data_IF_055712541404
#
_entry.id   IF_055712541404
#
_cell.length_a   1.000
_cell.length_b   1.000
_cell.length_c   1.000
_cell.angle_alpha   90.00
_cell.angle_beta   90.00
_cell.angle_gamma   90.00
#
_symmetry.space_group_name_H-M   'P 1'
#
loop_
_entity.id
_entity.type
_entity.pdbx_description
1 polymer ?
#
# COMPACT_ATOMS: atom_id res chain seq x y z
N UNK A 1 -7.09 -8.49 13.75
CA UNK A 1 -5.95 -7.19 14.11
C UNK A 1 -6.35 -6.14 14.98
N UNK A 2 -6.43 -6.38 16.68
CA UNK A 2 -6.76 -5.97 17.44
C UNK A 2 -6.15 -5.05 18.05
N UNK A 3 -5.33 -3.87 17.78
CA UNK A 3 -4.85 -2.43 17.71
C UNK A 3 -4.65 -2.40 16.14
N UNK A 4 -5.34 -1.07 15.25
CA UNK A 4 -4.76 -0.83 14.23
C UNK A 4 -3.96 0.96 14.48
N UNK A 5 -2.75 0.83 13.98
CA UNK A 5 -1.78 1.93 14.28
C UNK A 5 -2.39 3.06 12.92
N UNK A 6 -2.74 4.61 14.02
CA UNK A 6 -3.08 5.49 13.07
C UNK A 6 -2.31 5.78 12.00
N UNK A 7 -0.97 6.31 12.68
CA UNK A 7 0.20 6.11 11.67
C UNK A 7 -0.44 5.65 10.08
N UNK A 8 -0.63 4.21 10.45
CA UNK A 8 -0.65 3.14 9.25
C UNK A 8 -2.18 3.58 8.43
N UNK A 9 -2.89 3.66 9.10
CA UNK A 9 -3.99 4.29 8.31
C UNK A 9 -3.96 5.69 7.83
N UNK A 10 -3.31 6.40 8.19
CA UNK A 10 -2.86 8.04 7.51
C UNK A 10 -2.27 7.28 6.01
N UNK A 11 -0.89 6.50 6.62
CA UNK A 11 -0.14 6.37 5.44
C UNK A 11 -0.95 5.15 4.13
N UNK A 12 -1.79 4.47 4.28
CA UNK A 12 -3.38 3.92 3.55
C UNK A 12 -3.40 4.61 2.80
N UNK A 13 -4.58 5.63 3.39
CA UNK A 13 -5.21 6.68 3.40
C UNK A 13 -4.19 7.59 1.71
N UNK A 14 -2.94 8.29 2.33
CA UNK A 14 -1.99 9.18 1.03
C UNK A 14 -1.88 8.22 -0.02
N UNK A 15 -1.42 6.72 0.40
CA UNK A 15 -1.70 6.20 -1.08
C UNK A 15 -2.61 5.61 -1.59
N UNK A 16 -3.31 5.27 -1.22
CA UNK A 16 -4.65 5.46 -1.93
C UNK A 16 -5.38 6.99 -2.49
N UNK A 17 -5.12 7.96 -2.23
CA UNK A 17 -5.42 9.30 -2.59
C UNK A 17 -4.25 8.98 -3.89
N UNK A 18 -3.15 9.05 -3.91
CA UNK A 18 -2.06 8.67 -4.98
C UNK A 18 -2.54 7.48 -5.83
N UNK A 19 -3.48 6.53 -5.53
CA UNK A 19 -3.72 5.47 -6.72
C UNK A 19 -4.63 6.24 -6.92
N UNK A 20 -5.91 6.79 -6.57
CA UNK A 20 -6.98 7.45 -7.12
C UNK A 20 -6.37 8.58 -8.04
N UNK A 21 -5.51 9.30 -8.29
CA UNK A 21 -5.22 10.45 -8.70
C UNK A 21 -4.26 9.88 -10.08
N UNK A 22 -3.47 8.88 -9.74
CA UNK A 22 -2.60 7.78 -10.77
C UNK A 22 -3.91 7.09 -12.38
N UNK A 23 -4.95 6.77 -11.32
CA UNK A 23 -5.73 6.28 -12.41
C UNK A 23 -6.95 7.40 -13.48
N UNK A 24 -7.36 8.36 -12.32
CA UNK A 24 -7.55 9.74 -12.69
C UNK A 24 -6.78 10.42 -14.32
N UNK A 25 -5.05 10.05 -14.08
CA UNK A 25 -4.64 10.56 -15.21
C UNK A 25 -4.60 9.64 -15.80
N UNK A 26 -5.28 8.27 -15.54
CA UNK A 26 -5.13 7.35 -16.74
C UNK A 26 -5.92 7.56 -18.01
N UNK A 27 -7.47 7.51 -17.03
CA UNK A 27 -8.36 7.84 -17.67
C UNK A 27 -8.69 9.17 -18.88
N UNK A 28 -7.88 10.50 -18.20
CA UNK A 28 -7.79 11.56 -18.93
C UNK A 28 -6.59 11.48 -20.20
N UNK A 29 -5.79 10.60 -19.90
CA UNK A 29 -4.88 10.03 -21.25
C UNK A 29 -5.67 9.02 -22.09
N UNK A 30 -6.65 8.49 -22.20
CA UNK A 30 -7.15 7.70 -22.87
C UNK A 30 -7.04 6.42 -22.82
N UNK A 31 -6.73 6.02 -21.18
CA UNK A 31 -6.86 4.61 -20.59
C UNK A 31 -5.30 3.79 -20.96
N UNK A 32 -4.10 4.60 -21.56
CA UNK A 32 -2.97 3.73 -22.10
C UNK A 32 -2.60 2.24 -21.14
N UNK A 33 -2.94 2.62 -19.98
CA UNK A 33 -2.23 1.35 -19.10
C UNK A 33 -3.53 0.20 -18.87
N UNK A 34 -3.13 -0.82 -19.02
CA UNK A 34 -4.29 -1.63 -18.93
C UNK A 34 -5.22 -1.83 -17.40
N UNK A 35 -6.31 -2.11 -17.18
CA UNK A 35 -7.06 -2.06 -15.68
C UNK A 35 -6.45 -2.77 -14.88
N UNK A 36 -5.96 -4.18 -15.05
CA UNK A 36 -5.49 -5.15 -14.12
C UNK A 36 -4.32 -4.93 -13.94
N UNK A 37 -3.81 -3.41 -13.99
CA UNK A 37 -2.85 -3.25 -13.63
C UNK A 37 -3.07 -1.84 -12.38
N UNK A 38 -3.88 -0.80 -12.83
CA UNK A 38 -4.37 -0.24 -12.23
C UNK A 38 -4.98 -0.35 -11.14
N UNK A 39 -5.99 -1.36 -10.84
CA UNK A 39 -6.68 -2.00 -9.25
C UNK A 39 -5.80 -2.42 -7.91
N UNK A 40 -5.89 -1.40 -7.51
CA UNK A 40 -5.39 -1.27 -5.69
C UNK A 40 -5.21 -2.55 -5.27
N UNK A 41 -6.09 -3.33 -5.27
CA UNK A 41 -6.25 -5.10 -4.61
C UNK A 41 -5.14 -6.06 -5.48
N UNK A 42 -4.79 -5.36 -6.52
CA UNK A 42 -3.46 -6.11 -7.25
C UNK A 42 -2.14 -6.38 -6.46
N UNK A 43 -2.15 -5.23 -5.57
CA UNK A 43 -0.56 -4.73 -5.09
C UNK A 43 -0.71 -3.95 -3.69
N UNK A 44 -1.67 -3.61 -2.90
CA UNK A 44 -1.97 -2.94 -1.66
C UNK A 44 -2.76 -3.94 -0.75
N UNK A 45 -2.56 -4.31 0.19
CA UNK A 45 -3.34 -5.14 1.27
C UNK A 45 -2.93 -4.18 2.66
N UNK A 46 -3.84 -3.23 3.18
CA UNK A 46 -4.20 -2.38 4.40
C UNK A 46 -3.79 -3.60 5.33
N UNK A 47 -4.18 -5.07 5.61
CA UNK A 47 -3.59 -5.98 6.48
C UNK A 47 -2.49 -5.72 7.07
N UNK A 48 -1.94 -6.39 6.36
CA UNK A 48 -0.28 -6.44 5.46
C UNK A 48 0.43 -5.38 5.78
N UNK A 49 -0.41 -3.97 5.07
CA UNK A 49 0.84 -2.78 5.77
C UNK A 49 0.87 -2.70 7.18
N UNK A 50 -0.15 -2.82 7.99
CA UNK A 50 -0.06 -2.90 9.30
C UNK A 50 0.77 -3.88 9.90
N UNK A 51 0.80 -4.73 9.77
CA UNK A 51 1.41 -6.21 10.08
C UNK A 51 2.78 -5.76 10.08
N UNK A 52 3.42 -5.21 8.85
CA UNK A 52 4.78 -4.80 8.39
C UNK A 52 5.36 -3.65 8.88
N UNK A 53 4.36 -2.55 9.00
CA UNK A 53 4.55 -1.21 9.81
C UNK A 53 4.80 -1.82 11.10
N UNK A 54 3.95 -2.66 11.75
CA UNK A 54 4.44 -2.87 13.13
C UNK A 54 6.23 -3.42 13.79
N UNK A 55 6.07 -4.63 12.43
CA UNK A 55 7.52 -5.42 12.95
C UNK A 55 8.37 -4.24 12.66
N UNK A 56 8.13 -3.85 11.80
CA UNK A 56 9.65 -2.39 10.98
C UNK A 56 9.67 -1.67 12.55
N UNK A 57 8.94 -0.70 13.01
CA UNK A 57 8.31 -0.09 14.01
C UNK A 57 8.31 -0.19 15.26
N UNK A 58 8.20 -1.73 15.93
CA UNK A 58 8.14 -1.70 17.54
C UNK A 58 9.08 -3.37 17.70
N UNK A 59 9.29 -3.86 16.47
CA UNK A 59 10.13 -5.03 16.90
C UNK A 59 11.25 -5.13 16.20
N UNK A 60 11.50 -3.62 15.41
CA UNK A 60 12.50 -3.41 14.75
C UNK A 60 13.42 -4.55 13.95
N UNK A 61 12.20 -5.22 12.77
CA UNK A 61 12.90 -6.48 11.99
C UNK A 61 13.96 -5.75 10.57
N UNK A 62 14.75 -6.22 10.31
CA UNK A 62 15.47 -6.01 9.33
C UNK A 62 14.82 -6.28 8.11
N UNK A 63 14.84 -5.24 7.05
CA UNK A 63 14.39 -4.42 5.65
C UNK A 63 14.57 -6.67 5.16
N UNK A 64 15.48 -6.89 5.26
CA UNK A 64 15.27 -8.54 4.52
C UNK A 64 14.08 -9.12 5.05
N UNK A 65 13.80 -9.30 6.18
CA UNK A 65 12.36 -10.09 6.85
C UNK A 65 11.23 -9.40 6.77
N UNK A 66 11.35 -7.89 6.57
CA UNK A 66 10.22 -7.63 5.89
C UNK A 66 10.34 -7.70 4.37
N UNK A 67 10.93 -7.92 3.73
CA UNK A 67 10.61 -8.44 2.55
C UNK A 67 10.36 -9.84 1.61
N UNK A 68 9.97 -10.49 3.30
CA UNK A 68 10.41 -11.70 3.22
C UNK A 68 10.86 -13.01 2.48
N UNK A 69 12.50 -12.22 2.44
CA UNK A 69 13.36 -12.64 1.69
C UNK A 69 14.06 -12.64 0.15
N UNK A 70 13.59 -11.63 -0.04
CA UNK A 70 13.52 -11.25 -1.38
C UNK A 70 14.16 -9.51 -1.32
#
# INVERSE_FOLDING_TARGET
>A
IDNLDPRGVQLAALFMSGVDMALFANDVCGQPIPWEHCCPWMYFDGKLLQSKLIRASRDKAPLIDLCDGQ
#
